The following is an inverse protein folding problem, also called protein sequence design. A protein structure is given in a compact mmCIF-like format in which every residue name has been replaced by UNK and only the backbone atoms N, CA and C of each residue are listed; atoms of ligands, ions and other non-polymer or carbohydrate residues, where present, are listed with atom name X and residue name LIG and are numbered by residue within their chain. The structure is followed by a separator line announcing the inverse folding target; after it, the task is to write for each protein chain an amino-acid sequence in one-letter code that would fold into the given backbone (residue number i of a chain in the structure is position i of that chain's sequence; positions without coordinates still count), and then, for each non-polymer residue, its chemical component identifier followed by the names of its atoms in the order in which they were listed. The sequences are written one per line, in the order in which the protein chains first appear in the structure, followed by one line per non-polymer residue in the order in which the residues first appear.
data_IF_309334995795
#
_entry.id   IF_309334995795
#
_cell.length_a   1.000
_cell.length_b   1.000
_cell.length_c   1.000
_cell.angle_alpha   90.00
_cell.angle_beta   90.00
_cell.angle_gamma   90.00
#
_symmetry.space_group_name_H-M   'P 1'
#
loop_
_entity.id
_entity.type
_entity.pdbx_description
1 polymer ?
#
# COMPACT_ATOMS: atom_id res chain seq x y z
N UNK A 1 14.77 16.79 -21.62
CA UNK A 1 13.58 16.77 -21.80
C UNK A 1 12.79 18.27 -21.77
N UNK A 2 11.40 18.58 -22.45
CA UNK A 2 10.93 19.81 -22.86
C UNK A 2 9.96 20.09 -21.54
N UNK A 3 9.56 21.40 -21.91
CA UNK A 3 8.50 21.56 -21.02
C UNK A 3 7.16 20.94 -20.91
N UNK A 4 6.92 20.67 -22.08
CA UNK A 4 5.90 19.51 -22.47
C UNK A 4 5.82 18.41 -21.48
N UNK A 5 7.41 17.78 -21.57
CA UNK A 5 7.18 16.17 -21.00
C UNK A 5 7.36 16.89 -19.53
N UNK A 6 7.50 18.02 -18.87
CA UNK A 6 7.40 18.33 -17.76
C UNK A 6 5.73 18.42 -17.36
N UNK A 7 5.30 19.03 -17.99
CA UNK A 7 3.95 19.16 -17.70
C UNK A 7 2.59 18.39 -17.76
N UNK A 8 2.93 17.27 -18.90
CA UNK A 8 2.21 16.01 -18.84
C UNK A 8 2.69 14.72 -18.02
N UNK A 9 3.56 14.90 -17.22
CA UNK A 9 4.29 14.09 -16.32
C UNK A 9 3.71 14.92 -14.95
N UNK A 10 3.36 15.89 -15.29
CA UNK A 10 2.89 16.47 -13.92
C UNK A 10 1.14 16.55 -14.01
N UNK A 11 0.86 16.29 -14.69
CA UNK A 11 -1.04 16.08 -15.71
C UNK A 11 -1.56 14.22 -15.19
N UNK A 12 -0.23 13.68 -15.24
CA UNK A 12 -0.62 12.78 -15.45
C UNK A 12 -0.30 11.79 -13.50
N UNK A 13 -0.26 12.60 -12.90
CA UNK A 13 -0.24 12.33 -11.89
C UNK A 13 -1.37 13.03 -10.90
N UNK A 14 -1.84 13.39 -11.61
CA UNK A 14 -3.35 14.30 -10.64
C UNK A 14 -4.41 13.23 -10.80
N UNK A 15 -4.64 12.47 -11.47
CA UNK A 15 -5.35 11.63 -11.64
C UNK A 15 -5.15 10.04 -11.54
N UNK A 16 -6.38 9.40 -11.64
CA UNK A 16 -6.30 7.84 -11.61
C UNK A 16 -6.74 7.44 -12.26
N UNK A 17 -5.68 6.63 -13.08
CA UNK A 17 -5.89 5.94 -14.24
C UNK A 17 -6.76 4.70 -14.47
N UNK A 18 -7.55 4.36 -13.38
CA UNK A 18 -8.11 3.24 -13.27
C UNK A 18 -9.49 3.49 -12.45
N UNK A 19 -10.75 2.78 -12.35
CA UNK A 19 -11.79 2.97 -11.48
C UNK A 19 -11.18 1.95 -10.56
N UNK A 20 -10.79 1.19 -10.59
CA UNK A 20 -10.41 0.60 -9.36
C UNK A 20 -9.23 1.04 -8.77
N UNK A 21 -8.61 1.59 -8.81
CA UNK A 21 -7.79 2.67 -7.99
C UNK A 21 -8.85 3.90 -7.23
N UNK A 22 -9.76 4.57 -8.05
CA UNK A 22 -10.83 5.57 -7.08
C UNK A 22 -11.92 4.61 -5.73
N UNK A 23 -12.06 3.37 -6.79
CA UNK A 23 -12.99 2.53 -5.35
C UNK A 23 -11.82 2.35 -4.81
N UNK A 24 -10.96 1.88 -4.38
CA UNK A 24 -9.82 1.86 -3.29
C UNK A 24 -9.58 2.60 -2.89
N UNK A 25 -9.39 3.99 -2.91
CA UNK A 25 -9.01 5.00 -2.36
C UNK A 25 -10.17 5.62 -1.60
N UNK A 26 -11.41 5.30 -2.59
CA UNK A 26 -13.00 5.82 -1.52
C UNK A 26 -12.69 5.19 -0.25
N UNK A 27 -12.80 3.38 -0.47
CA UNK A 27 -12.78 2.89 0.73
C UNK A 27 -11.72 2.76 1.48
N UNK A 28 -10.50 3.19 1.15
CA UNK A 28 -9.43 3.10 2.36
C UNK A 28 -9.57 4.82 3.00
N UNK A 29 -10.48 5.81 2.51
CA UNK A 29 -10.79 7.18 3.05
C UNK A 29 -11.61 6.89 4.01
N UNK A 30 -12.85 6.04 3.78
CA UNK A 30 -13.69 5.73 4.41
C UNK A 30 -13.23 4.79 6.12
N UNK A 31 -12.13 3.74 6.09
CA UNK A 31 -11.71 3.26 6.66
C UNK A 31 -10.29 3.98 7.34
N UNK A 32 -9.85 5.31 7.76
CA UNK A 32 -8.27 5.75 8.41
C UNK A 32 -7.84 4.81 9.54
N UNK A 33 -8.49 3.69 10.45
CA UNK A 33 -8.31 3.47 11.12
C UNK A 33 -7.65 2.34 10.60
N UNK A 34 -7.29 2.03 9.35
CA UNK A 34 -6.15 0.52 8.48
C UNK A 34 -4.85 1.19 8.67
N UNK A 35 -4.80 2.45 8.97
CA UNK A 35 -3.41 3.33 9.13
C UNK A 35 -2.54 3.27 10.61
N UNK A 36 -3.90 3.50 11.25
CA UNK A 36 -3.64 3.44 13.02
C UNK A 36 -2.14 3.70 13.34
N UNK A 37 -1.88 2.66 13.33
CA UNK A 37 -0.60 2.34 13.74
C UNK A 37 0.50 2.78 12.96
N UNK A 38 0.50 3.14 11.84
CA UNK A 38 1.44 4.43 11.82
C UNK A 38 1.68 5.76 12.17
N UNK A 39 2.53 6.30 12.29
CA UNK A 39 2.81 7.13 12.71
C UNK A 39 2.48 8.76 12.19
N UNK A 40 2.56 9.85 12.30
CA UNK A 40 2.22 10.87 11.57
C UNK A 40 3.02 11.12 10.67
N UNK A 41 3.02 11.27 9.19
CA UNK A 41 4.83 11.36 8.20
C UNK A 41 4.64 10.67 7.61
N UNK A 42 4.36 9.61 8.08
CA UNK A 42 4.50 7.88 7.36
C UNK A 42 3.73 8.35 5.87
N UNK A 43 4.43 7.73 4.76
CA UNK A 43 4.38 8.46 3.39
C UNK A 43 4.11 6.72 2.60
N UNK A 44 3.17 6.45 1.97
CA UNK A 44 3.58 5.11 1.49
C UNK A 44 2.72 5.18 -0.07
N UNK A 45 3.40 4.61 -0.82
CA UNK A 45 2.56 3.89 -2.47
C UNK A 45 1.67 2.93 -2.45
N UNK A 46 0.90 2.59 -2.79
CA UNK A 46 0.35 1.92 -3.22
C UNK A 46 0.42 1.36 -4.71
N UNK A 47 0.77 0.48 -5.64
CA UNK A 47 0.98 -0.24 -6.66
C UNK A 47 0.11 -0.77 -7.71
N UNK A 48 -1.28 -0.82 -7.88
CA UNK A 48 -1.95 -1.87 -8.48
C UNK A 48 -1.47 -2.71 -9.98
N UNK A 49 -1.39 -4.19 -9.81
CA UNK A 49 -0.74 -4.49 -11.14
C UNK A 49 -1.91 -5.94 -11.56
N UNK A 50 -1.71 -5.90 -12.65
CA UNK A 50 -3.15 -6.97 -13.40
C UNK A 50 -2.12 -8.13 -13.20
N UNK A 51 -1.37 -8.48 -13.55
CA UNK A 51 -0.14 -9.99 -13.51
C UNK A 51 1.27 -9.86 -12.76
N UNK A 52 1.47 -10.65 -12.60
CA UNK A 52 2.88 -10.79 -12.38
C UNK A 52 3.86 -10.50 -13.00
N UNK A 53 3.59 -10.99 -14.04
CA UNK A 53 4.68 -10.36 -15.92
C UNK A 53 4.50 -8.55 -15.30
N UNK A 54 3.53 -8.10 -15.16
CA UNK A 54 3.42 -6.29 -14.96
C UNK A 54 4.22 -5.94 -13.79
N UNK A 55 3.87 -6.68 -12.67
CA UNK A 55 5.15 -6.29 -11.70
C UNK A 55 6.53 -6.78 -11.80
N UNK A 56 6.88 -7.74 -12.61
CA UNK A 56 8.35 -7.84 -12.78
C UNK A 56 8.54 -7.19 -13.47
N UNK A 57 7.79 -6.36 -14.55
CA UNK A 57 8.11 -5.21 -15.75
C UNK A 57 7.98 -4.04 -15.02
N UNK A 58 7.44 -4.03 -13.34
CA UNK A 58 7.46 -2.89 -13.08
C UNK A 58 6.87 -1.65 -13.44
N UNK A 59 5.83 -2.28 -14.44
CA UNK A 59 4.70 -1.46 -14.76
C UNK A 59 2.97 -1.15 -13.96
N UNK A 60 3.21 -0.64 -12.95
CA UNK A 60 1.73 -0.65 -12.23
C UNK A 60 0.60 -0.15 -13.66
N UNK A 61 -0.61 -0.51 -13.39
CA UNK A 61 -1.86 -0.13 -13.79
C UNK A 61 -2.49 1.35 -13.06
N UNK A 62 -2.14 1.39 -12.26
CA UNK A 62 -2.62 2.53 -11.28
C UNK A 62 -1.44 2.78 -9.91
N UNK A 63 -0.85 3.95 -9.73
CA UNK A 63 -0.95 4.44 -8.74
C UNK A 63 -1.36 5.12 -7.44
N UNK A 64 -1.49 4.75 -6.44
CA UNK A 64 -1.68 6.23 -5.46
C UNK A 64 -1.03 6.21 -4.63
N UNK A 65 -1.01 7.54 -3.58
CA UNK A 65 0.14 7.62 -2.01
C UNK A 65 -1.26 7.81 -1.23
N UNK A 66 -0.30 7.46 -0.07
CA UNK A 66 -1.22 7.50 1.27
C UNK A 66 -0.07 8.19 2.05
N UNK A 67 -0.54 8.99 2.77
CA UNK A 67 0.04 10.08 3.32
C UNK A 67 -0.90 10.36 4.83
N UNK A 68 -0.13 9.57 6.41
CA UNK A 68 -0.23 9.98 7.55
C UNK A 68 -0.11 10.97 8.11
N UNK A 69 -1.56 12.08 8.14
CA UNK A 69 -1.26 13.42 8.53
C UNK A 69 -1.72 13.29 10.25
N UNK A 70 -1.51 14.14 10.94
CA UNK A 70 -1.64 14.61 12.27
C UNK A 70 -3.09 13.74 12.67
N UNK A 71 -4.28 14.07 11.85
CA UNK A 71 -5.51 13.85 11.86
C UNK A 71 -6.46 12.88 11.29
N UNK A 72 -5.48 11.86 10.38
CA UNK A 72 -6.06 11.04 9.23
C UNK A 72 -5.31 10.70 8.43
N UNK A 73 -5.54 10.40 7.45
CA UNK A 73 -4.53 10.02 6.23
C UNK A 73 -5.51 11.13 4.78
N UNK A 74 -4.30 11.77 3.63
CA UNK A 74 -4.75 12.56 2.60
C UNK A 74 -4.02 11.23 1.72
N UNK A 75 -5.13 10.85 0.81
CA UNK A 75 -4.84 10.18 -0.62
C UNK A 75 -4.55 10.70 -1.32
N UNK A 76 -3.62 10.56 -2.77
CA UNK A 76 -3.45 11.06 -4.19
C UNK A 76 -2.98 10.14 -5.42
N UNK A 77 -3.46 10.76 -6.07
CA UNK A 77 -3.22 9.80 -7.17
C UNK A 77 -1.25 9.97 -7.06
N UNK A 78 -1.12 8.81 -8.35
CA UNK A 78 0.53 8.94 -8.54
C UNK A 78 1.08 8.89 -6.96
N UNK A 79 2.91 8.59 -7.53
CA UNK A 79 3.89 8.16 -6.26
C UNK A 79 4.12 9.68 -5.86
N UNK A 80 4.52 8.82 -4.34
CA UNK A 80 5.15 10.07 -3.43
C UNK A 80 6.56 10.19 -4.13
N UNK A 81 7.54 11.61 -3.57
CA UNK A 81 8.28 11.90 -4.23
C UNK A 81 9.53 10.86 -3.44
N UNK A 82 9.38 11.01 -2.04
CA UNK A 82 9.84 10.08 -0.94
C UNK A 82 9.16 9.35 -0.05
N UNK A 83 8.68 8.14 -0.64
CA UNK A 83 7.89 7.15 -0.04
C UNK A 83 8.55 6.08 0.65
N UNK A 84 8.00 6.45 1.67
CA UNK A 84 8.91 5.21 3.00
C UNK A 84 9.09 3.33 1.89
N UNK A 85 7.87 3.38 1.75
CA UNK A 85 7.34 1.85 1.42
C UNK A 85 6.47 1.81 0.22
N UNK A 86 6.36 1.08 -0.88
CA UNK A 86 5.47 0.75 -1.79
C UNK A 86 4.76 -1.39 -1.12
N UNK A 87 3.47 -0.93 -1.55
CA UNK A 87 3.04 -2.10 -1.78
C UNK A 87 2.13 -2.16 -2.90
N UNK A 88 2.93 -3.34 -3.52
CA UNK A 88 2.60 -3.70 -4.34
C UNK A 88 0.92 -5.03 -4.52
N UNK A 89 0.19 -4.68 -5.44
CA UNK A 89 -0.98 -5.47 -4.99
C UNK A 89 -1.34 -5.81 -6.51
N UNK A 90 -1.46 -7.14 -6.36
CA UNK A 90 -2.60 -7.88 -7.34
C UNK A 90 -4.49 -7.23 -7.24
N UNK A 91 -5.06 -7.29 -9.11
CA UNK A 91 -6.42 -6.49 -8.84
C UNK A 91 -6.93 -7.18 -8.01
N UNK A 92 -6.68 -8.80 -8.31
CA UNK A 92 -7.56 -9.75 -7.57
C UNK A 92 -7.94 -9.32 -5.90
N UNK A 93 -6.46 -9.04 -5.07
CA UNK A 93 -6.32 -8.42 -3.70
C UNK A 93 -7.19 -7.41 -3.76
N UNK A 94 -7.00 -6.16 -4.32
CA UNK A 94 -7.41 -4.81 -3.99
C UNK A 94 -9.31 -5.21 -4.62
N UNK A 95 -9.61 -6.09 -5.38
CA UNK A 95 -11.07 -6.27 -5.76
C UNK A 95 -11.73 -6.97 -4.25
N UNK A 96 -10.90 -7.86 -3.58
CA UNK A 96 -11.74 -8.40 -2.14
C UNK A 96 -11.54 -7.47 -0.85
N UNK A 97 -10.06 -7.05 -0.73
CA UNK A 97 -9.72 -5.82 0.29
C UNK A 97 -10.95 -4.49 0.29
N UNK A 98 -11.74 -4.04 -0.75
CA UNK A 98 -12.60 -3.01 -0.86
C UNK A 98 -14.14 -3.72 -0.61
N UNK A 99 -13.95 -5.17 -0.09
CA UNK A 99 -15.44 -5.33 0.16
C UNK A 99 -15.34 -5.83 1.83
N UNK A 100 -14.17 -5.71 2.54
CA UNK A 100 -14.11 -5.95 3.89
C UNK A 100 -14.81 -4.32 4.74
N UNK A 101 -14.92 -4.95 5.99
CA UNK A 101 -16.41 -3.94 6.22
C UNK A 101 -15.57 -3.09 7.91
N UNK A 102 -14.26 -3.72 8.29
CA UNK A 102 -13.57 -3.06 9.38
C UNK A 102 -11.88 -3.32 9.19
N UNK A 103 -11.28 -2.55 10.22
CA UNK A 103 -9.78 -2.59 10.18
C UNK A 103 -9.14 -3.90 10.40
N UNK A 104 -9.63 -5.00 11.20
CA UNK A 104 -9.56 -6.05 11.41
C UNK A 104 -9.91 -7.39 10.27
N UNK A 105 -10.69 -7.53 9.53
CA UNK A 105 -11.18 -7.69 8.31
C UNK A 105 -10.31 -7.47 7.31
N UNK A 106 -9.78 -6.50 6.98
CA UNK A 106 -8.98 -5.31 6.01
C UNK A 106 -7.54 -6.04 6.33
N UNK A 107 -7.09 -6.07 7.55
CA UNK A 107 -5.85 -7.02 8.36
C UNK A 107 -5.26 -7.88 7.96
N UNK A 108 -6.18 -8.74 8.06
CA UNK A 108 -6.45 -10.48 7.99
C UNK A 108 -6.09 -10.76 6.63
N UNK A 109 -7.12 -10.35 5.64
CA UNK A 109 -7.04 -10.67 4.05
C UNK A 109 -5.94 -10.29 3.91
N UNK A 110 -5.49 -8.67 3.75
CA UNK A 110 -4.40 -8.07 3.63
C UNK A 110 -3.39 -9.37 4.06
N UNK A 111 -2.92 -9.67 5.40
CA UNK A 111 -1.76 -10.69 5.48
C UNK A 111 -2.06 -12.20 4.48
N UNK A 112 -3.52 -12.52 4.77
CA UNK A 112 -3.62 -13.57 3.35
C UNK A 112 -2.92 -13.60 2.15
N UNK A 113 -2.86 -12.41 1.88
CA UNK A 113 -2.33 -12.39 0.29
C UNK A 113 -0.78 -12.24 0.35
N UNK A 114 -0.24 -11.33 1.44
CA UNK A 114 1.46 -12.27 1.29
C UNK A 114 1.54 -13.38 2.10
N UNK A 115 0.96 -13.88 2.87
CA UNK A 115 1.17 -15.51 3.57
C UNK A 115 1.16 -16.19 2.87
N UNK A 116 0.03 -16.31 1.73
CA UNK A 116 -0.40 -17.69 0.66
C UNK A 116 -0.79 -16.54 -0.51
N UNK A 117 0.00 -16.42 -1.42
CA UNK A 117 -0.39 -15.97 -2.86
C UNK A 117 -0.89 -16.54 -3.44
N UNK A 118 -1.69 -15.78 -4.73
CA UNK A 118 -2.15 -16.76 -5.19
C UNK A 118 -2.77 -15.75 -7.03
N UNK A 119 -2.46 -16.27 -8.26
CA UNK A 119 -2.72 -15.38 -9.32
C UNK A 119 -4.08 -15.11 -8.91
N UNK A 120 -5.03 -16.49 -8.50
CA UNK A 120 -6.30 -16.48 -8.67
C UNK A 120 -6.93 -15.22 -7.90
N UNK A 121 -6.43 -15.91 -6.42
CA UNK A 121 -7.24 -15.11 -4.77
C UNK A 121 -6.60 -14.13 -4.59
N UNK A 122 -5.69 -13.46 -5.21
CA UNK A 122 -4.49 -12.10 -4.73
C UNK A 122 -3.30 -12.75 -4.02
N UNK A 123 -2.48 -11.27 -4.75
CA UNK A 123 -0.98 -11.41 -3.57
C UNK A 123 -0.85 -9.85 -3.66
N UNK A 124 0.46 -9.84 -2.90
CA UNK A 124 0.45 -8.71 -2.16
C UNK A 124 2.54 -8.64 -1.96
N UNK A 125 3.15 -7.68 -2.56
CA UNK A 125 4.87 -7.27 -1.84
C UNK A 125 5.06 -5.89 -1.49
N UNK A 126 5.97 -6.13 -0.62
CA UNK A 126 6.55 -4.83 -0.27
C UNK A 126 7.59 -4.33 -0.75
N UNK A 127 7.95 -3.51 -1.64
CA UNK A 127 9.33 -2.59 -1.62
C UNK A 127 9.40 -1.21 -0.71
N UNK A 128 10.43 -1.81 -0.04
CA UNK A 128 11.29 -0.88 1.11
C UNK A 128 11.73 0.26 -0.11
N UNK A 129 11.72 1.69 0.50
CA UNK A 129 12.79 2.54 0.05
C UNK A 129 13.79 3.43 1.20
N UNK A 130 13.03 2.91 2.29
CA UNK A 130 13.67 3.09 3.72
C UNK A 130 14.47 1.71 4.37
N UNK A 131 15.27 2.24 4.94
CA UNK A 131 15.87 0.39 6.50
C UNK A 131 14.20 0.08 7.20
N UNK A 132 14.60 -1.42 7.02
CA UNK A 132 13.10 -1.84 8.15
C UNK A 132 13.44 -1.06 9.44
N UNK A 133 14.47 -1.11 10.01
CA UNK A 133 14.17 -0.21 11.50
C UNK A 133 13.76 0.98 11.61
N UNK A 134 13.79 1.56 10.50
CA UNK A 134 13.30 2.85 10.02
C UNK A 134 11.84 2.75 10.48
N UNK A 135 11.19 1.94 9.06
CA UNK A 135 10.22 1.27 8.70
C UNK A 135 9.64 0.75 10.06
N UNK A 136 9.91 -0.07 10.95
CA UNK A 136 9.61 -0.42 12.30
C UNK A 136 9.09 0.92 13.37
N UNK A 137 10.60 1.81 13.61
CA UNK A 137 10.09 3.00 14.30
C UNK A 137 8.60 3.79 14.11
N UNK A 138 8.47 3.71 12.95
CA UNK A 138 7.53 4.27 12.32
C UNK A 138 5.82 4.13 12.19
N UNK A 139 5.72 2.53 12.47
CA UNK A 139 4.78 1.94 13.04
C UNK A 139 4.29 0.68 11.63
N UNK A 140 5.32 0.91 11.08
CA UNK A 140 5.15 -0.10 9.96
C UNK A 140 5.45 -1.90 10.28
N UNK A 141 6.29 -1.73 11.34
CA UNK A 141 6.48 -3.20 11.77
C UNK A 141 5.25 -3.84 12.80
N UNK A 142 4.47 -2.61 13.58
CA UNK A 142 3.16 -2.94 13.67
C UNK A 142 2.03 -3.45 12.79
N UNK A 143 2.06 -2.23 11.99
CA UNK A 143 1.16 -2.40 10.53
C UNK A 143 1.00 -3.58 10.49
N UNK A 144 2.68 -4.37 9.96
CA UNK A 144 2.36 -5.96 9.67
C UNK A 144 2.12 -6.69 10.16
N UNK A 145 2.22 -6.68 12.13
CA UNK A 145 1.54 -7.51 13.15
C UNK A 145 0.33 -7.88 13.02
N UNK A 146 -0.14 -6.61 12.96
CA UNK A 146 -1.72 -7.00 13.26
C UNK A 146 -2.28 -7.07 11.78
N UNK A 147 -1.72 -7.68 10.50
CA UNK A 147 -2.17 -8.34 9.28
C UNK A 147 -1.51 -9.52 9.47
N UNK A 148 -0.91 -9.37 10.68
CA UNK A 148 0.24 -11.23 10.53
C UNK A 148 1.21 -11.66 9.89
N UNK A 149 2.03 -10.80 8.99
CA UNK A 149 2.80 -10.70 8.31
C UNK A 149 4.18 -10.47 8.86
N UNK A 150 4.26 -10.53 9.78
CA UNK A 150 5.80 -9.98 10.72
C UNK A 150 5.30 -10.88 11.90
N UNK A 151 5.60 -11.99 12.71
CA UNK A 151 5.49 -12.54 13.98
C UNK A 151 5.99 -11.45 15.00
N UNK A 152 5.44 -11.50 15.93
CA UNK A 152 5.83 -10.76 17.37
C UNK A 152 7.26 -10.99 17.90
N UNK A 153 8.20 -10.09 17.96
CA UNK A 153 9.83 -10.13 18.07
C UNK A 153 9.79 -10.90 19.94
N UNK A 154 8.79 -11.13 20.69
CA UNK A 154 8.88 -12.14 21.65
C UNK A 154 9.25 -13.33 21.57
N UNK A 155 9.40 -13.78 20.49
CA UNK A 155 9.82 -15.45 20.59
C UNK A 155 11.54 -15.39 20.10
N UNK A 156 11.92 -14.15 19.54
CA UNK A 156 13.77 -13.89 19.22
C UNK A 156 14.54 -14.06 20.08
N UNK A 157 13.94 -13.42 21.15
CA UNK A 157 14.30 -13.59 22.40
C UNK A 157 14.57 -14.89 23.19
N UNK A 158 13.73 -15.74 22.76
CA UNK A 158 13.79 -16.87 24.16
C UNK A 158 14.35 -18.64 23.08
N UNK A 159 15.75 -18.03 23.47
CA UNK A 159 17.11 -19.57 23.47
C UNK A 159 18.22 -18.80 23.49
#
# INVERSE_FOLDING_TARGET
MTEDQLISKLHNQKEYKTELAKKYTTFLSQYPEIFSDLISGSNFDFAIYNSVDEYDAHSPRDIFNVYRNGQGIEIKPGRAMDGDLELSLSKSAVQKLIQTKNKEEYAQLLGSFYNEPDERNGWIDFMLHKRTQLLIDMGYGKFAQTAGILEDDDDIYSI
#
